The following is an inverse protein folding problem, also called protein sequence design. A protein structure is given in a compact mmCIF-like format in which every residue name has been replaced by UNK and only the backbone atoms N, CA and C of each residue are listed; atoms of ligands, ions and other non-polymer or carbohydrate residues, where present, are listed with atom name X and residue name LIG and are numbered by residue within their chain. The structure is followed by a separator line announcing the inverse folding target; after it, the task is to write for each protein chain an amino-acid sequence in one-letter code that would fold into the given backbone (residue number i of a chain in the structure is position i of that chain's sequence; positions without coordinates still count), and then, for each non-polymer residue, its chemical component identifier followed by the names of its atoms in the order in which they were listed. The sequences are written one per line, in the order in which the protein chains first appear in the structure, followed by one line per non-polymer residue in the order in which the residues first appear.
data_IF_227950025605
#
_entry.id   IF_227950025605
#
_cell.length_a   1.000
_cell.length_b   1.000
_cell.length_c   1.000
_cell.angle_alpha   90.00
_cell.angle_beta   90.00
_cell.angle_gamma   90.00
#
_symmetry.space_group_name_H-M   'P 1'
#
loop_
_entity.id
_entity.type
_entity.pdbx_description
1 polymer ?
#
# COMPACT_ATOMS: atom_id res chain seq x y z
N UNK A 1 6.76 31.82 -0.61
CA UNK A 1 6.37 30.84 0.58
C UNK A 1 5.85 29.61 -1.11
N UNK A 2 6.87 28.76 -0.78
CA UNK A 2 6.84 27.84 -1.52
C UNK A 2 5.23 26.58 -1.42
N UNK A 3 4.63 26.94 -2.37
CA UNK A 3 3.61 26.39 -2.77
C UNK A 3 3.32 24.87 -3.26
N UNK A 4 4.90 24.50 -3.15
CA UNK A 4 5.62 23.27 -3.28
C UNK A 4 5.86 22.39 -2.63
N UNK A 5 5.80 22.19 -1.12
CA UNK A 5 5.86 21.42 -0.56
C UNK A 5 4.87 20.65 0.16
N UNK A 6 3.86 20.45 -0.75
CA UNK A 6 2.45 19.58 -0.78
C UNK A 6 2.97 18.35 -1.00
N UNK A 7 3.49 17.73 -0.49
CA UNK A 7 3.44 15.93 -0.89
C UNK A 7 2.07 15.43 -1.13
N UNK A 8 2.28 14.91 -2.20
CA UNK A 8 1.04 14.28 -3.51
C UNK A 8 0.26 13.16 -2.12
N UNK A 9 -0.90 13.47 -2.02
CA UNK A 9 -1.40 12.43 -1.08
C UNK A 9 -0.83 10.74 -0.95
N UNK A 10 -1.63 10.25 -2.68
CA UNK A 10 -0.73 9.50 -3.33
C UNK A 10 0.77 9.05 -2.90
N UNK A 11 1.32 9.85 -3.25
CA UNK A 11 3.01 9.53 -3.24
C UNK A 11 3.04 9.10 -1.44
N UNK A 12 2.15 9.76 -0.45
CA UNK A 12 2.85 9.55 0.52
C UNK A 12 2.05 8.53 1.28
N UNK A 13 1.00 7.88 0.59
CA UNK A 13 0.29 6.64 0.89
C UNK A 13 1.11 5.67 0.34
N UNK A 14 1.76 5.73 -0.38
CA UNK A 14 2.56 4.66 -1.27
C UNK A 14 4.18 4.76 -0.58
N UNK A 15 4.39 5.67 -0.13
CA UNK A 15 5.41 5.42 1.16
C UNK A 15 5.29 4.88 2.31
N UNK A 16 3.92 5.34 2.89
CA UNK A 16 3.41 4.39 4.23
C UNK A 16 3.43 2.88 4.17
N UNK A 17 2.73 2.69 2.86
CA UNK A 17 2.46 1.68 2.47
C UNK A 17 3.90 0.83 2.94
N UNK A 18 5.38 0.94 1.76
CA UNK A 18 6.19 0.59 1.76
C UNK A 18 6.95 0.43 3.20
N UNK A 19 6.68 1.18 4.00
CA UNK A 19 7.29 1.65 5.18
C UNK A 19 6.61 0.51 6.18
N UNK A 20 5.73 0.57 6.25
CA UNK A 20 4.55 -0.65 6.68
C UNK A 20 5.18 -1.85 6.77
N UNK A 21 5.01 -2.05 5.27
CA UNK A 21 6.09 -3.63 4.52
C UNK A 21 6.87 -3.71 5.04
N UNK A 22 7.72 -3.05 5.22
CA UNK A 22 9.18 -2.66 5.49
C UNK A 22 9.72 -3.35 7.12
N UNK A 23 9.04 -2.91 7.90
CA UNK A 23 8.36 -2.92 9.15
C UNK A 23 8.33 -4.44 9.58
N UNK A 24 7.58 -4.91 8.89
CA UNK A 24 6.51 -6.27 9.08
C UNK A 24 7.85 -7.76 8.27
N UNK A 25 8.57 -6.95 7.34
CA UNK A 25 9.60 -8.30 6.47
C UNK A 25 10.89 -8.33 7.38
N UNK A 26 10.88 -9.96 7.86
CA UNK A 26 12.30 -10.20 7.85
C UNK A 26 13.13 -10.31 7.34
N UNK A 27 12.83 -10.76 5.87
CA UNK A 27 13.84 -10.96 4.79
C UNK A 27 14.36 -9.56 4.79
N UNK A 28 16.23 -9.15 5.12
CA UNK A 28 16.49 -8.16 5.78
C UNK A 28 17.07 -7.58 3.87
N UNK A 29 17.43 -8.40 2.78
CA UNK A 29 17.30 -8.17 1.69
C UNK A 29 16.06 -7.07 0.88
N UNK A 30 15.09 -8.23 1.06
CA UNK A 30 14.09 -7.58 0.80
C UNK A 30 13.03 -6.15 1.85
N UNK A 31 13.61 -6.42 2.94
CA UNK A 31 13.57 -4.92 3.20
C UNK A 31 14.56 -3.73 2.85
N UNK A 32 15.45 -3.68 2.48
CA UNK A 32 16.25 -3.29 2.15
C UNK A 32 15.73 -2.59 0.48
N UNK A 33 15.46 -3.69 -0.22
CA UNK A 33 14.76 -2.92 -1.38
C UNK A 33 13.60 -2.14 -1.44
N UNK A 34 12.91 -2.00 -0.07
CA UNK A 34 11.87 -1.55 -0.06
C UNK A 34 12.16 -0.09 0.36
N UNK A 35 13.24 -0.36 1.22
CA UNK A 35 13.76 1.34 1.62
C UNK A 35 14.29 1.73 0.73
N UNK A 36 15.27 1.42 -0.34
CA UNK A 36 15.58 1.82 -1.60
C UNK A 36 14.69 1.96 -2.21
N UNK A 37 13.33 1.62 -2.86
CA UNK A 37 12.22 2.04 -3.56
C UNK A 37 11.51 3.26 -2.65
N UNK A 38 11.60 3.62 -1.48
CA UNK A 38 10.99 5.06 -1.05
C UNK A 38 11.60 5.87 -1.08
N UNK A 39 12.90 5.65 -1.22
CA UNK A 39 14.01 6.53 -1.50
C UNK A 39 14.72 7.20 -3.04
N UNK A 40 13.95 6.17 -3.86
CA UNK A 40 14.83 5.93 -4.91
C UNK A 40 13.28 6.11 -5.95
N UNK A 41 11.85 5.59 -6.15
CA UNK A 41 11.05 5.91 -6.60
C UNK A 41 10.62 7.20 -7.03
N UNK A 42 10.21 7.63 -8.42
CA UNK A 42 9.91 8.88 -8.80
C UNK A 42 8.33 9.35 -8.41
N UNK A 43 7.78 10.67 -8.40
CA UNK A 43 6.10 10.19 -8.18
C UNK A 43 5.31 9.70 -8.56
N UNK A 44 4.57 9.02 -8.34
CA UNK A 44 3.10 8.73 -8.45
C UNK A 44 2.60 8.59 -9.53
N UNK A 45 2.91 9.97 -10.21
CA UNK A 45 2.36 10.93 -11.77
C UNK A 45 3.48 10.63 -12.77
N UNK A 46 4.44 10.22 -12.28
CA UNK A 46 5.93 9.97 -13.48
C UNK A 46 5.59 8.88 -13.56
N UNK A 47 4.91 7.69 -12.99
CA UNK A 47 5.13 6.10 -13.19
C UNK A 47 4.17 6.37 -14.24
N UNK A 48 5.10 4.88 -15.24
CA UNK A 48 4.48 4.40 -16.52
C UNK A 48 2.87 3.86 -16.02
N UNK A 49 1.90 3.67 -17.42
CA UNK A 49 0.75 3.24 -16.89
C UNK A 49 0.49 2.28 -16.75
N UNK A 50 1.26 1.04 -17.05
CA UNK A 50 1.06 0.16 -16.80
C UNK A 50 1.36 -0.48 -15.08
N UNK A 51 2.29 0.36 -14.49
CA UNK A 51 2.60 0.03 -13.41
C UNK A 51 1.73 0.66 -12.09
N UNK A 52 0.98 1.81 -12.45
CA UNK A 52 -0.45 2.26 -12.14
C UNK A 52 -1.52 1.52 -12.26
N UNK A 53 -1.62 0.76 -13.42
CA UNK A 53 -2.57 0.03 -13.12
C UNK A 53 -2.34 -0.80 -12.54
N UNK A 54 -1.00 -1.88 -12.68
CA UNK A 54 -1.11 -2.96 -11.57
C UNK A 54 -0.98 -2.42 -10.01
N UNK A 55 -0.74 -1.39 -9.50
CA UNK A 55 -0.62 -0.91 -8.23
C UNK A 55 -2.44 -0.92 -8.23
N UNK A 56 -3.33 -0.12 -8.62
CA UNK A 56 -4.81 0.19 -8.58
C UNK A 56 -5.47 -1.37 -8.09
N UNK A 57 -4.94 -2.72 -9.14
CA UNK A 57 -5.76 -3.79 -9.16
C UNK A 57 -4.74 -4.52 -7.74
N UNK A 58 -3.61 -4.05 -7.15
CA UNK A 58 -3.29 -4.40 -6.29
C UNK A 58 -4.01 -4.16 -4.57
N UNK A 59 -4.24 -2.63 -4.71
CA UNK A 59 -5.10 -2.25 -4.07
C UNK A 59 -6.36 -2.30 -4.04
N UNK A 60 -7.36 -2.75 -5.27
CA UNK A 60 -8.32 -3.19 -5.59
C UNK A 60 -8.72 -4.66 -4.63
N UNK A 61 -7.58 -5.35 -4.85
CA UNK A 61 -7.59 -6.86 -4.52
C UNK A 61 -7.29 -6.92 -2.83
N UNK A 62 -6.44 -5.73 -2.37
CA UNK A 62 -6.53 -6.22 -1.20
C UNK A 62 -7.53 -5.60 -0.34
N UNK A 63 -8.36 -5.04 -0.99
CA UNK A 63 -9.79 -3.91 -0.33
C UNK A 63 -10.86 -5.10 -0.42
N UNK A 64 -11.09 -5.71 -1.57
CA UNK A 64 -11.92 -7.00 -1.35
C UNK A 64 -11.44 -8.01 -0.41
N UNK A 65 -10.53 -8.39 -0.29
CA UNK A 65 -9.65 -9.56 0.62
C UNK A 65 -9.74 -8.58 1.51
N UNK A 66 -9.92 -7.93 2.57
CA UNK A 66 -10.04 -6.87 3.80
C UNK A 66 -11.95 -7.25 4.40
N UNK A 67 -12.56 -6.65 2.91
CA UNK A 67 -13.81 -7.22 2.56
C UNK A 67 -14.43 -8.42 3.13
N UNK A 68 -14.13 -9.33 2.62
CA UNK A 68 -14.42 -10.71 2.80
C UNK A 68 -13.77 -11.15 4.09
N UNK A 69 -12.21 -11.02 4.82
CA UNK A 69 -12.06 -11.69 5.64
C UNK A 69 -13.25 -10.83 6.87
N UNK A 70 -13.51 -9.55 6.78
CA UNK A 70 -14.68 -9.07 7.86
C UNK A 70 -15.75 -9.65 8.03
N UNK A 71 -16.39 -10.21 6.51
CA UNK A 71 -17.70 -10.53 6.66
C UNK A 71 -17.67 -12.47 7.10
N UNK A 72 -16.36 -12.38 6.56
CA UNK A 72 -16.31 -14.23 7.70
C UNK A 72 -16.15 -13.97 8.91
N UNK A 73 -15.58 -12.71 9.66
CA UNK A 73 -15.54 -12.45 11.02
C UNK A 73 -17.01 -12.54 11.63
N UNK A 74 -17.93 -11.56 11.27
CA UNK A 74 -18.97 -11.27 11.24
C UNK A 74 -20.28 -12.76 11.37
N UNK A 75 -19.87 -13.45 10.16
CA UNK A 75 -20.70 -14.91 10.28
C UNK A 75 -20.01 -15.28 11.36
N UNK A 76 -18.92 -15.59 11.57
CA UNK A 76 -18.29 -16.56 12.84
C UNK A 76 -18.26 -16.09 14.45
N UNK A 77 -18.92 -14.89 14.49
CA UNK A 77 -19.18 -14.30 15.45
C UNK A 77 -21.13 -14.03 15.91
N UNK A 78 -21.83 -14.15 14.54
CA UNK A 78 -23.16 -14.15 15.04
C UNK A 78 -23.32 -15.46 16.17
N UNK A 79 -24.62 -14.69 17.21
CA UNK A 79 -24.52 -15.29 18.18
C UNK A 79 -25.55 -16.57 17.73
N UNK A 80 -26.12 -17.63 17.68
CA UNK A 80 -26.41 -18.60 17.79
C UNK A 80 -27.98 -18.05 18.25
N UNK A 81 -28.95 -17.72 17.47
CA UNK A 81 -30.52 -17.52 17.58
C UNK A 81 -31.21 -18.68 18.46
#
# INVERSE_FOLDING_TARGET
MDVDDVVDPGDAAIQALAALTAEHTCNEEKRDMLMDFMLTAPPLAEWPPDWREMLLESCQFIKRLAEDLRRRDETRNAPDG
#
